data_IF_545504452112
#
_entry.id   IF_545504452112
#
_cell.length_a   1.000
_cell.length_b   1.000
_cell.length_c   1.000
_cell.angle_alpha   90.00
_cell.angle_beta   90.00
_cell.angle_gamma   90.00
#
_symmetry.space_group_name_H-M   'P 1'
#
loop_
_entity.id
_entity.type
_entity.pdbx_description
1 polymer ?
#
# COMPACT_ATOMS: atom_id res chain seq x y z
N UNK A 1 -21.39 -4.63 -15.12
CA UNK A 1 -19.41 -4.26 -15.75
C UNK A 1 -19.33 -3.14 -15.59
N UNK A 2 -18.04 -2.68 -14.67
CA UNK A 2 -18.10 -1.13 -14.58
C UNK A 2 -17.06 -1.19 -15.55
N UNK A 3 -17.33 0.27 -16.52
CA UNK A 3 -16.33 0.63 -17.24
C UNK A 3 -15.49 1.68 -17.15
N UNK A 4 -14.49 1.26 -16.19
CA UNK A 4 -13.66 2.27 -15.27
C UNK A 4 -12.48 1.68 -16.10
N UNK A 5 -11.71 2.82 -17.15
CA UNK A 5 -10.94 2.50 -17.26
C UNK A 5 -9.82 2.64 -16.81
N UNK A 6 -8.87 1.52 -16.85
CA UNK A 6 -7.39 1.24 -16.10
C UNK A 6 -6.80 2.93 -16.08
N UNK A 7 -6.40 3.04 -15.20
CA UNK A 7 -5.45 4.52 -14.92
C UNK A 7 -4.19 4.38 -15.37
N UNK A 8 -4.37 4.93 -16.64
CA UNK A 8 -3.06 4.84 -17.70
C UNK A 8 -1.54 4.67 -17.30
N UNK A 9 -1.17 5.45 -16.25
CA UNK A 9 -0.32 5.11 -15.47
C UNK A 9 -0.67 5.13 -13.58
N UNK A 10 0.69 4.50 -12.84
CA UNK A 10 0.28 4.49 -11.48
C UNK A 10 0.39 5.73 -11.16
N UNK A 11 -0.27 6.43 -10.50
CA UNK A 11 -0.06 7.87 -9.76
C UNK A 11 0.69 8.36 -8.94
N UNK A 12 2.02 9.05 -8.77
CA UNK A 12 3.13 9.04 -8.15
C UNK A 12 2.30 10.43 -7.18
N UNK A 13 2.38 10.84 -5.54
CA UNK A 13 1.97 11.58 -4.72
C UNK A 13 3.08 12.30 -4.51
N UNK A 14 2.72 13.51 -4.15
CA UNK A 14 4.21 13.90 -3.43
C UNK A 14 3.85 15.33 -2.09
N UNK A 15 4.17 14.64 -1.12
CA UNK A 15 3.96 16.07 0.14
C UNK A 15 5.81 16.61 0.20
N UNK A 16 5.44 17.62 1.46
CA UNK A 16 6.65 17.94 2.16
C UNK A 16 7.61 17.36 2.13
N UNK A 17 7.35 16.21 3.46
CA UNK A 17 7.83 14.92 4.29
C UNK A 17 8.06 13.70 3.04
N UNK A 18 6.29 13.15 2.66
CA UNK A 18 6.54 12.36 1.89
C UNK A 18 6.32 11.94 0.50
N UNK A 19 6.70 10.94 -0.12
CA UNK A 19 6.40 10.16 -1.50
C UNK A 19 5.97 8.89 -1.53
N UNK A 20 4.23 9.01 -2.15
CA UNK A 20 3.44 7.76 -2.17
C UNK A 20 3.73 7.47 -3.86
N UNK A 21 4.28 6.10 -3.81
CA UNK A 21 4.55 5.05 -5.31
C UNK A 21 4.13 3.86 -5.27
N UNK A 22 4.04 3.57 -6.34
CA UNK A 22 4.01 1.86 -6.39
C UNK A 22 5.08 1.08 -5.44
N UNK A 23 4.69 -0.05 -4.92
CA UNK A 23 5.11 -0.87 -3.92
C UNK A 23 6.62 -1.50 -5.02
N UNK A 24 7.53 -1.86 -5.15
CA UNK A 24 8.43 -2.37 -5.42
C UNK A 24 9.16 -3.38 -4.71
N UNK A 25 9.90 -4.63 -5.42
CA UNK A 25 10.28 -5.83 -4.61
C UNK A 25 11.31 -5.00 -3.77
N UNK A 26 12.10 -4.11 -4.10
CA UNK A 26 13.11 -3.92 -3.01
C UNK A 26 12.65 -3.04 -1.63
N UNK A 27 10.97 -2.65 -1.50
CA UNK A 27 10.26 -2.50 -0.75
C UNK A 27 10.31 -3.23 0.40
N UNK A 28 10.39 -5.24 0.29
CA UNK A 28 10.35 -6.15 0.94
C UNK A 28 10.44 -5.77 2.36
N UNK A 29 12.15 -5.94 2.54
CA UNK A 29 12.85 -5.49 3.83
C UNK A 29 12.02 -4.47 5.10
N UNK A 30 11.77 -3.30 4.22
CA UNK A 30 11.07 -2.20 5.00
C UNK A 30 9.25 -2.81 5.61
N UNK A 31 8.44 -3.34 4.26
CA UNK A 31 7.28 -4.03 4.57
C UNK A 31 7.20 -5.47 5.86
N UNK A 32 8.35 -5.46 5.55
CA UNK A 32 8.42 -6.77 6.71
C UNK A 32 9.13 -6.55 7.88
N UNK A 33 9.54 -5.11 8.16
CA UNK A 33 10.47 -4.77 9.56
C UNK A 33 8.82 -4.23 10.03
N UNK A 34 7.78 -3.42 9.25
CA UNK A 34 6.77 -3.21 9.99
C UNK A 34 5.25 -4.02 10.41
N UNK A 35 5.50 -5.03 9.48
CA UNK A 35 4.48 -6.42 8.88
C UNK A 35 4.57 -7.44 10.30
N UNK A 36 5.94 -7.54 10.76
CA UNK A 36 5.70 -8.58 11.56
C UNK A 36 5.67 -8.28 12.98
N UNK A 37 5.14 -6.92 13.49
CA UNK A 37 5.22 -6.23 14.43
C UNK A 37 3.48 -6.69 15.25
N UNK A 38 3.50 -7.53 15.92
CA UNK A 38 1.84 -7.70 16.12
C UNK A 38 1.03 -6.60 16.48
N UNK A 39 1.69 -5.82 16.61
CA UNK A 39 0.62 -4.41 17.04
C UNK A 39 0.25 -3.70 15.76
N UNK A 40 1.45 -3.91 15.19
CA UNK A 40 0.85 -3.51 13.83
C UNK A 40 -0.65 -4.26 12.98
N UNK A 41 -0.63 -4.89 13.30
CA UNK A 41 -1.36 -6.26 13.07
C UNK A 41 -2.87 -6.46 13.53
N UNK A 42 -2.43 -5.72 14.54
CA UNK A 42 -3.60 -6.09 15.86
C UNK A 42 -5.47 -6.02 15.65
N UNK A 43 -5.13 -5.22 14.44
CA UNK A 43 -6.57 -4.33 14.08
C UNK A 43 -6.48 -4.63 12.33
N UNK A 44 -6.13 -5.42 11.78
CA UNK A 44 -6.06 -5.80 10.35
C UNK A 44 -6.12 -7.64 10.50
N UNK A 45 -6.91 -7.47 8.74
CA UNK A 45 -7.80 -8.52 8.45
C UNK A 45 -6.20 -9.90 8.03
N UNK A 46 -4.80 -9.47 8.58
CA UNK A 46 -4.02 -10.15 7.98
C UNK A 46 -2.81 -10.38 9.26
N UNK A 47 -2.54 -11.71 9.31
CA UNK A 47 -1.94 -11.98 10.61
C UNK A 47 0.16 -11.37 10.02
N UNK A 48 0.59 -10.81 11.55
CA UNK A 48 1.62 -10.83 11.24
C UNK A 48 2.39 -11.04 10.33
N UNK A 49 3.64 -10.58 9.32
CA UNK A 49 4.31 -11.48 8.62
C UNK A 49 5.35 -12.44 9.46
N UNK A 50 5.59 -13.23 8.87
CA UNK A 50 6.57 -14.42 9.66
C UNK A 50 8.18 -14.49 8.91
N UNK A 51 8.06 -14.16 7.54
CA UNK A 51 9.51 -13.96 6.40
C UNK A 51 9.72 -13.00 5.94
N UNK A 52 10.26 -12.81 4.93
CA UNK A 52 10.09 -11.91 3.74
C UNK A 52 9.10 -12.23 2.89
N UNK A 53 9.28 -13.05 2.65
CA UNK A 53 7.86 -14.10 1.09
C UNK A 53 6.66 -13.38 1.61
N UNK A 54 6.27 -12.92 2.50
CA UNK A 54 4.68 -12.88 3.12
C UNK A 54 4.66 -10.89 2.31
N UNK A 55 5.64 -10.58 2.56
CA UNK A 55 5.96 -9.14 2.18
C UNK A 55 5.89 -8.86 0.36
N UNK A 56 7.01 -10.08 -0.01
CA UNK A 56 6.82 -10.16 -1.18
C UNK A 56 5.56 -10.47 -1.99
N UNK A 57 4.82 -11.63 -1.70
CA UNK A 57 3.37 -12.01 -1.80
C UNK A 57 2.55 -10.07 -1.36
N UNK A 58 2.69 -9.98 -0.58
CA UNK A 58 2.00 -8.77 -0.46
C UNK A 58 2.18 -7.55 -1.53
N UNK A 59 3.39 -7.48 -1.88
CA UNK A 59 3.70 -6.26 -3.00
C UNK A 59 2.92 -7.23 -4.32
N UNK A 60 3.46 -8.23 -4.61
CA UNK A 60 2.42 -8.97 -5.78
C UNK A 60 0.80 -8.28 -5.85
N UNK A 61 0.59 -8.56 -4.91
CA UNK A 61 -0.67 -8.64 -4.72
C UNK A 61 -1.23 -7.09 -4.88
N UNK A 62 -0.51 -6.33 -4.38
CA UNK A 62 -0.84 -4.96 -4.71
C UNK A 62 -0.83 -4.40 -5.79
N UNK A 63 0.36 -5.26 -6.92
CA UNK A 63 0.54 -4.83 -8.35
C UNK A 63 -1.18 -4.96 -8.78
N UNK A 64 -0.98 -6.59 -8.92
CA UNK A 64 -2.35 -7.66 -9.21
C UNK A 64 -3.63 -6.32 -9.14
N UNK A 65 -4.00 -5.78 -7.93
CA UNK A 65 -4.96 -4.88 -7.85
C UNK A 65 -4.94 -3.89 -8.56
N UNK A 66 -3.58 -3.12 -9.08
CA UNK A 66 -3.59 -2.18 -9.91
C UNK A 66 -3.94 -2.37 -11.13
N UNK A 67 -3.57 -3.80 -11.57
CA UNK A 67 -3.92 -4.09 -13.35
C UNK A 67 -5.08 -4.73 -13.33
N UNK A 68 -5.79 -5.23 -12.20
CA UNK A 68 -7.40 -5.40 -12.29
C UNK A 68 -8.27 -4.10 -12.08
N UNK A 69 -7.54 -2.82 -11.74
CA UNK A 69 -8.44 -1.87 -11.76
C UNK A 69 -9.78 -1.97 -10.50
N UNK A 70 -8.62 -2.42 -9.37
CA UNK A 70 -9.78 -2.90 -7.92
C UNK A 70 -9.06 -1.83 -6.88
N UNK A 71 -7.97 -1.61 -6.90
CA UNK A 71 -7.58 -0.82 -5.82
C UNK A 71 -6.29 -0.33 -6.38
N UNK A 72 -5.88 1.05 -5.40
CA UNK A 72 -4.78 1.27 -5.28
C UNK A 72 -4.09 1.40 -4.19
N UNK A 73 -2.75 1.08 -3.81
CA UNK A 73 -2.46 0.70 -2.85
C UNK A 73 -0.37 1.37 -3.27
N UNK A 74 -0.14 2.54 -2.60
CA UNK A 74 0.85 3.40 -2.25
C UNK A 74 1.80 2.41 -1.44
N UNK A 75 2.92 2.83 -1.43
CA UNK A 75 4.02 2.60 -0.41
C UNK A 75 4.30 4.01 0.01
N UNK A 76 4.42 4.34 1.66
CA UNK A 76 4.01 6.03 2.00
C UNK A 76 5.60 6.13 2.41
N UNK A 77 6.59 6.39 1.48
CA UNK A 77 7.90 7.01 1.12
C UNK A 77 8.38 8.01 2.56
N UNK A 78 9.46 8.06 3.55
CA UNK A 78 9.61 8.84 4.24
C UNK A 78 11.21 9.84 3.89
N UNK A 79 10.84 10.72 2.79
CA UNK A 79 11.92 11.29 2.18
C UNK A 79 13.26 11.58 2.81
N UNK A 80 13.43 12.12 4.15
CA UNK A 80 14.54 12.03 5.10
C UNK A 80 15.35 10.90 5.03
N UNK A 81 14.75 9.95 5.09
CA UNK A 81 15.12 8.53 5.22
C UNK A 81 15.26 7.72 3.99
N UNK A 82 14.53 8.18 2.78
CA UNK A 82 15.04 7.38 2.03
C UNK A 82 14.18 5.80 2.28
N UNK A 83 13.10 5.85 3.53
CA UNK A 83 12.27 4.68 3.54
C UNK A 83 10.92 4.17 3.68
N UNK A 84 10.56 3.33 3.16
CA UNK A 84 9.09 3.03 3.49
C UNK A 84 8.50 2.67 4.74
N UNK A 85 7.47 3.37 5.26
CA UNK A 85 7.40 3.80 6.61
C UNK A 85 5.89 3.27 6.47
N UNK A 86 4.94 2.67 5.54
CA UNK A 86 3.71 2.06 5.86
C UNK A 86 3.43 2.01 3.82
N UNK A 87 1.80 1.69 4.21
CA UNK A 87 1.09 1.74 3.32
C UNK A 87 -0.41 2.69 3.24
N UNK A 88 -0.39 3.38 2.28
CA UNK A 88 -1.99 3.69 2.22
C UNK A 88 -3.02 3.33 0.68
N UNK A 89 -3.93 2.73 0.81
CA UNK A 89 -4.66 2.31 0.06
C UNK A 89 -6.23 3.21 -0.28
N UNK A 90 -6.92 3.27 -1.87
CA UNK A 90 -7.89 4.18 -2.00
C UNK A 90 -8.84 2.34 -2.75
N UNK A 91 -9.93 2.60 -2.33
CA UNK A 91 -10.97 0.49 -2.49
C UNK A 91 -12.05 1.10 -2.54
N UNK A 92 -12.62 0.61 -3.01
CA UNK A 92 -14.69 0.12 -2.76
C UNK A 92 -14.88 1.49 -3.69
N UNK A 93 -14.88 1.46 -4.90
CA UNK A 93 -14.62 2.49 -5.50
C UNK A 93 -16.33 2.89 -6.22
N UNK A 94 -17.15 3.87 -6.13
CA UNK A 94 -18.11 4.12 -6.38
C UNK A 94 -18.51 4.85 -7.21
N UNK A 95 -18.44 4.84 -8.28
CA UNK A 95 -18.53 5.93 -9.40
C UNK A 95 -19.75 7.09 -9.05
N UNK A 96 -20.94 6.25 -9.29
CA UNK A 96 -22.41 6.88 -8.91
C UNK A 96 -22.24 7.76 -7.78
N UNK A 97 -21.94 7.49 -5.95
CA UNK A 97 -22.27 7.88 -5.33
C UNK A 97 -20.79 9.12 -5.32
N UNK A 98 -19.41 8.90 -5.57
CA UNK A 98 -18.46 9.39 -6.13
C UNK A 98 -17.59 9.18 -4.68
N UNK A 99 -17.81 8.19 -4.30
CA UNK A 99 -17.10 7.49 -2.68
C UNK A 99 -16.25 6.47 -3.14
N UNK A 100 -15.24 6.58 -2.13
CA UNK A 100 -14.56 5.09 -2.18
C UNK A 100 -13.51 5.40 -0.50
N UNK A 101 -12.95 4.13 0.00
CA UNK A 101 -12.73 3.64 0.99
C UNK A 101 -11.19 3.93 0.92
N UNK A 102 -10.14 4.56 1.93
CA UNK A 102 -9.08 5.00 2.42
C UNK A 102 -8.56 4.09 4.07
N UNK A 103 -7.83 3.38 3.39
CA UNK A 103 -6.73 2.45 4.82
C UNK A 103 -5.59 2.68 4.44
N UNK A 104 -4.99 2.71 5.83
CA UNK A 104 -3.68 2.80 5.91
C UNK A 104 -3.22 1.91 7.16
N UNK A 105 -1.60 1.88 7.12
CA UNK A 105 -1.06 1.15 7.73
C UNK A 105 0.41 1.62 7.87
N UNK A 106 0.98 2.20 9.35
CA UNK A 106 2.39 3.16 9.36
C UNK A 106 3.09 1.88 10.59
N UNK A 107 4.41 2.12 10.11
CA UNK A 107 5.10 1.48 11.06
C UNK A 107 5.50 2.25 12.09
N UNK A 108 5.58 1.34 13.31
CA UNK A 108 5.39 2.23 14.85
C UNK A 108 6.34 3.06 15.47
N UNK A 109 7.61 3.15 14.45
CA UNK A 109 8.59 4.03 14.54
C UNK A 109 8.62 5.21 14.19
N UNK A 110 7.20 5.36 13.15
CA UNK A 110 6.79 7.53 12.64
C UNK A 110 5.84 7.47 13.60
#
# INVERSE_FOLDING_TARGET
MSDEKPLGNFPVLETERLLLRKLEVSNSEDIFEYARVPEVAEFLIWNPHTKISDSLNFIQFAQDQFETASSLIWGIILKAEKKLIGTIDLRGFNSIHRCGDVGYVISKKY
#
